data_IF_056752622756
#
_entry.id   IF_056752622756
#
_cell.length_a   1.000
_cell.length_b   1.000
_cell.length_c   1.000
_cell.angle_alpha   90.00
_cell.angle_beta   90.00
_cell.angle_gamma   90.00
#
_symmetry.space_group_name_H-M   'P 1'
#
loop_
_entity.id
_entity.type
_entity.pdbx_description
1 polymer ?
#
# COMPACT_ATOMS: atom_id res chain seq x y z
N UNK A 1 -1.80 2.59 10.30
CA UNK A 1 -1.12 1.34 9.84
C UNK A 1 0.33 1.41 9.86
N UNK A 2 1.03 0.41 9.82
CA UNK A 2 2.39 -0.12 9.76
C UNK A 2 2.38 -0.94 8.73
N UNK A 3 3.56 -0.63 7.81
CA UNK A 3 4.00 -1.35 6.77
C UNK A 3 5.12 -2.59 6.98
N UNK A 4 5.63 -3.25 6.21
CA UNK A 4 6.80 -3.64 6.44
C UNK A 4 7.17 -4.32 4.88
N UNK A 5 8.69 -4.56 5.02
CA UNK A 5 9.12 -5.09 3.88
C UNK A 5 9.27 -6.34 3.79
N UNK A 6 9.14 -7.53 5.18
CA UNK A 6 8.81 -8.78 5.93
C UNK A 6 7.28 -8.96 5.50
N UNK A 7 6.97 -10.15 4.64
CA UNK A 7 5.89 -10.43 4.60
C UNK A 7 5.48 -11.24 5.93
N UNK A 8 6.45 -11.91 6.71
CA UNK A 8 6.10 -12.65 7.70
C UNK A 8 6.16 -11.77 9.11
N UNK A 9 6.45 -10.70 9.35
CA UNK A 9 6.41 -9.26 10.08
C UNK A 9 5.06 -9.12 10.11
N UNK A 10 4.59 -8.74 8.57
CA UNK A 10 2.85 -8.32 8.30
C UNK A 10 2.57 -9.29 8.35
N UNK A 11 2.19 -10.74 8.24
CA UNK A 11 1.42 -11.85 8.88
C UNK A 11 1.07 -11.65 10.27
N UNK A 12 2.30 -11.17 11.09
CA UNK A 12 2.18 -11.96 12.35
C UNK A 12 0.75 -10.65 13.29
N UNK A 13 0.80 -9.56 12.34
CA UNK A 13 -0.49 -8.34 12.85
C UNK A 13 -1.56 -8.95 13.00
N UNK A 14 -1.60 -9.89 12.05
CA UNK A 14 -2.75 -10.69 11.78
C UNK A 14 -3.45 -11.47 13.39
N UNK A 15 -2.56 -11.67 14.19
CA UNK A 15 -2.71 -12.17 15.71
C UNK A 15 -4.19 -11.42 16.62
N UNK A 16 -5.22 -12.43 16.03
CA UNK A 16 -6.49 -11.17 16.60
C UNK A 16 -7.57 -11.47 15.53
N UNK A 17 -7.47 -12.06 14.34
CA UNK A 17 -8.40 -11.84 13.31
C UNK A 17 -9.20 -12.79 12.94
N UNK A 18 -8.48 -14.27 13.57
CA UNK A 18 -9.19 -15.29 13.67
C UNK A 18 -10.32 -15.51 14.70
N UNK A 19 -11.17 -14.50 15.37
CA UNK A 19 -12.07 -14.33 16.43
C UNK A 19 -13.72 -14.04 15.89
N UNK A 20 -13.54 -13.36 14.42
CA UNK A 20 -14.90 -13.61 13.34
C UNK A 20 -15.18 -14.10 12.66
N UNK A 21 -16.37 -14.87 12.63
CA UNK A 21 -16.50 -16.06 11.64
C UNK A 21 -16.54 -15.46 10.52
N UNK A 22 -16.89 -14.25 10.14
CA UNK A 22 -18.06 -13.19 9.16
C UNK A 22 -16.30 -12.13 8.29
N UNK A 23 -15.27 -11.75 8.87
CA UNK A 23 -14.74 -10.88 8.58
C UNK A 23 -13.32 -11.88 7.61
N UNK A 24 -13.20 -11.30 6.14
CA UNK A 24 -12.34 -11.88 5.30
C UNK A 24 -11.04 -11.47 6.02
N UNK A 25 -9.90 -12.08 5.87
CA UNK A 25 -8.42 -11.44 6.36
C UNK A 25 -8.21 -11.10 5.06
N UNK A 26 -7.57 -9.46 4.77
CA UNK A 26 -6.77 -9.00 3.44
C UNK A 26 -5.27 -8.45 3.95
N UNK A 27 -4.27 -9.30 2.98
CA UNK A 27 -2.52 -8.94 3.27
C UNK A 27 -2.46 -8.31 1.75
N UNK A 28 -2.39 -6.95 2.63
CA UNK A 28 -1.89 -5.59 1.19
C UNK A 28 -0.65 -5.97 0.59
N UNK A 29 0.07 -6.31 -0.15
CA UNK A 29 1.31 -6.34 -0.79
C UNK A 29 1.55 -5.31 -1.74
N UNK A 30 2.14 -4.46 -2.05
CA UNK A 30 2.52 -2.71 -2.87
C UNK A 30 3.98 -3.27 -3.02
N UNK A 31 3.98 -3.42 -4.77
CA UNK A 31 5.25 -3.54 -5.37
C UNK A 31 5.93 -1.39 -5.45
N UNK A 32 6.58 -1.70 -5.16
CA UNK A 32 7.08 -0.11 -5.37
C UNK A 32 8.40 -0.40 -6.25
N UNK A 33 8.30 -0.06 -7.64
CA UNK A 33 9.43 0.31 -8.51
C UNK A 33 10.31 0.93 -8.39
N UNK A 34 11.38 0.99 -7.79
CA UNK A 34 12.67 1.41 -7.36
C UNK A 34 13.57 1.98 -8.45
N UNK A 35 12.87 1.88 -9.88
CA UNK A 35 13.72 2.83 -11.05
C UNK A 35 14.53 3.97 -10.69
N UNK A 36 15.68 4.07 -10.56
CA UNK A 36 16.81 4.78 -10.60
C UNK A 36 16.44 6.22 -11.46
N UNK A 37 15.29 6.00 -12.87
CA UNK A 37 15.52 7.07 -13.43
C UNK A 37 14.27 7.49 -13.66
N UNK A 38 13.65 7.05 -12.66
CA UNK A 38 11.82 7.86 -12.43
C UNK A 38 11.97 8.66 -10.69
N UNK A 39 12.59 9.86 -11.16
CA UNK A 39 12.62 10.39 -9.57
C UNK A 39 11.04 10.94 -9.05
N UNK A 40 9.89 10.86 -9.74
CA UNK A 40 9.12 10.54 -8.83
C UNK A 40 7.92 9.64 -8.58
N UNK A 41 8.52 8.41 -8.28
CA UNK A 41 7.96 7.42 -7.56
C UNK A 41 8.84 7.09 -5.60
N UNK A 42 9.24 8.29 -5.91
CA UNK A 42 10.15 7.99 -4.85
C UNK A 42 9.28 8.48 -3.57
N UNK A 43 9.21 7.75 -2.59
CA UNK A 43 8.18 7.76 -1.38
C UNK A 43 8.47 9.41 -0.91
N UNK A 44 7.49 9.77 -0.25
CA UNK A 44 7.29 11.35 0.00
C UNK A 44 8.98 11.73 1.95
N UNK A 45 8.78 10.49 2.23
CA UNK A 45 10.09 10.39 3.49
C UNK A 45 10.38 9.06 3.87
N UNK A 46 11.88 8.92 3.78
CA UNK A 46 12.61 7.84 4.53
C UNK A 46 12.24 7.80 6.06
N UNK A 47 11.44 6.74 6.74
CA UNK A 47 11.04 7.56 8.29
C UNK A 47 11.63 6.46 9.19
N UNK A 48 12.59 6.05 8.85
CA UNK A 48 13.58 4.59 9.77
C UNK A 48 14.11 5.42 10.82
N UNK A 49 14.36 6.62 11.16
CA UNK A 49 14.66 7.10 12.48
C UNK A 49 14.15 7.57 13.20
N UNK A 50 12.47 7.75 13.32
CA UNK A 50 11.63 7.65 13.63
C UNK A 50 10.07 6.85 13.74
N UNK A 51 10.54 5.90 13.22
CA UNK A 51 10.02 4.30 13.08
C UNK A 51 9.89 3.66 14.30
N UNK A 52 8.75 3.02 14.61
CA UNK A 52 8.81 1.95 15.55
C UNK A 52 9.55 0.48 15.87
N UNK A 53 9.93 0.33 14.41
CA UNK A 53 10.43 -0.90 13.92
C UNK A 53 11.74 0.09 13.39
N UNK A 54 12.75 0.11 14.07
CA UNK A 54 13.92 0.32 13.14
C UNK A 54 14.88 -0.44 12.72
N UNK A 55 14.60 -1.84 12.57
CA UNK A 55 15.08 -2.69 11.62
C UNK A 55 14.67 -2.95 9.84
N UNK A 56 13.24 -2.25 10.19
CA UNK A 56 12.63 -1.73 8.74
C UNK A 56 12.75 -0.56 8.19
N UNK A 57 12.83 -0.69 6.74
CA UNK A 57 12.80 0.79 5.45
C UNK A 57 11.36 0.81 5.12
N UNK A 58 10.95 1.83 6.63
CA UNK A 58 9.67 2.59 6.81
C UNK A 58 9.99 3.42 6.00
N UNK A 59 8.77 3.92 4.99
CA UNK A 59 8.67 4.81 3.63
C UNK A 59 7.42 5.74 3.61
N UNK A 60 7.01 6.81 4.14
CA UNK A 60 6.26 7.48 4.10
C UNK A 60 5.58 7.76 2.84
N UNK A 61 4.53 7.47 2.55
CA UNK A 61 3.35 7.94 1.29
C UNK A 61 2.95 9.86 1.40
N UNK A 62 3.20 10.50 0.46
CA UNK A 62 2.15 11.46 0.46
C UNK A 62 0.43 11.35 0.77
N UNK A 63 0.08 12.35 1.17
CA UNK A 63 -1.09 12.69 0.84
C UNK A 63 -1.52 12.19 -0.45
N UNK A 64 -2.57 11.59 -1.04
CA UNK A 64 -2.73 11.39 -2.26
C UNK A 64 -2.50 10.83 -3.34
N UNK A 65 -1.64 9.98 -2.59
CA UNK A 65 -0.63 8.66 -3.35
C UNK A 65 -1.80 7.89 -4.13
N UNK A 66 -1.75 7.65 -5.20
CA UNK A 66 -3.03 6.35 -5.49
C UNK A 66 -2.20 5.12 -5.67
N UNK A 67 -2.84 3.67 -5.35
CA UNK A 67 -2.42 2.61 -5.36
C UNK A 67 -3.59 1.54 -6.63
N UNK A 68 -2.92 0.98 -7.27
CA UNK A 68 -3.88 -0.03 -8.68
C UNK A 68 -3.42 -0.91 -8.08
N UNK A 69 -4.71 -1.85 -8.50
CA UNK A 69 -4.61 -3.21 -7.72
C UNK A 69 -4.38 -3.71 -8.99
N UNK A 70 -3.29 -4.67 -8.40
CA UNK A 70 -3.00 -5.34 -9.99
C UNK A 70 -3.46 -7.07 -10.28
N UNK A 71 -3.88 -7.66 -8.99
CA UNK A 71 -4.31 -8.69 -8.67
C UNK A 71 -4.90 -9.19 -7.60
N UNK A 72 -6.08 -10.13 -7.52
CA UNK A 72 -6.58 -10.55 -6.14
C UNK A 72 -6.74 -12.22 -5.99
N UNK A 73 -5.86 -12.33 -5.01
CA UNK A 73 -6.20 -13.32 -4.64
C UNK A 73 -6.47 -14.48 -3.78
N UNK A 74 -6.81 -15.26 -3.71
CA UNK A 74 -7.24 -16.40 -2.18
C UNK A 74 -5.87 -17.14 -1.58
N UNK A 75 -5.82 -16.34 -0.77
CA UNK A 75 -4.44 -17.00 -0.15
C UNK A 75 -4.85 -17.87 1.18
N UNK A 76 -3.88 -18.94 2.04
CA UNK A 76 -4.74 -19.54 2.55
C UNK A 76 -5.40 -19.17 3.70
N UNK A 77 -6.35 -19.94 4.47
CA UNK A 77 -7.58 -19.77 5.27
C UNK A 77 -8.16 -18.55 5.38
N UNK A 78 -8.94 -18.72 3.99
CA UNK A 78 -9.54 -16.83 3.88
C UNK A 78 -8.77 -15.65 4.15
N UNK A 79 -7.56 -15.73 4.08
CA UNK A 79 -6.77 -14.45 3.49
C UNK A 79 -6.82 -13.89 1.92
N UNK A 80 -7.19 -13.06 1.50
CA UNK A 80 -7.28 -12.22 0.72
C UNK A 80 -5.75 -12.06 -0.13
N UNK A 81 -5.32 -12.14 -0.39
CA UNK A 81 -3.66 -11.29 -1.00
C UNK A 81 -4.20 -10.55 -2.30
N UNK A 82 -4.03 -9.17 -1.79
CA UNK A 82 -4.27 -8.11 -2.59
C UNK A 82 -3.03 -7.28 -3.37
N UNK A 83 -2.90 -7.33 -4.54
CA UNK A 83 -1.53 -6.71 -4.48
C UNK A 83 -1.85 -5.46 -5.20
N UNK A 84 -0.93 -4.37 -4.97
CA UNK A 84 -1.21 -3.16 -5.63
C UNK A 84 0.55 -2.64 -6.21
N UNK A 85 -0.21 -1.66 -7.23
CA UNK A 85 1.13 -1.39 -7.29
C UNK A 85 1.23 0.31 -7.39
N UNK A 86 1.77 1.17 -6.74
CA UNK A 86 2.13 2.66 -6.87
C UNK A 86 2.07 3.41 -8.34
N UNK A 87 0.83 4.19 -8.24
CA UNK A 87 0.92 4.88 -9.89
C UNK A 87 1.45 6.35 -9.89
N UNK A 88 1.64 6.04 -11.07
CA UNK A 88 2.59 7.73 -11.48
C UNK A 88 1.61 8.40 -11.82
N UNK A 89 1.83 9.38 -11.08
CA UNK A 89 0.81 11.14 -11.16
C UNK A 89 0.95 11.42 -13.03
N UNK A 90 1.47 10.69 -13.63
CA UNK A 90 1.21 11.13 -15.22
C UNK A 90 0.72 9.88 -15.66
N UNK A 91 0.21 8.87 -15.50
CA UNK A 91 -0.49 7.15 -15.92
C UNK A 91 -2.04 7.38 -15.73
N UNK A 92 -2.48 8.48 -14.27
CA UNK A 92 -3.89 8.17 -14.16
C UNK A 92 -4.80 9.00 -15.51
N UNK A 93 -5.42 8.43 -15.57
CA UNK A 93 -5.68 8.29 -17.11
C UNK A 93 -7.10 10.30 -16.87
N UNK A 94 -7.37 10.67 -17.78
CA UNK A 94 -8.07 11.76 -17.71
C UNK A 94 -9.30 11.67 -16.92
N UNK A 95 -10.17 10.52 -17.10
CA UNK A 95 -11.16 9.77 -16.65
C UNK A 95 -11.08 9.84 -15.09
N UNK A 96 -10.02 9.42 -14.62
CA UNK A 96 -9.83 9.11 -13.16
C UNK A 96 -9.48 10.08 -12.41
N UNK A 97 -8.61 11.37 -13.20
CA UNK A 97 -8.05 12.54 -12.64
C UNK A 97 -9.63 12.94 -12.39
N UNK A 98 -10.98 12.77 -13.40
CA UNK A 98 -12.21 13.77 -13.15
C UNK A 98 -13.00 13.49 -12.15
N UNK A 99 -12.92 11.55 -11.54
CA UNK A 99 -13.47 11.25 -10.80
C UNK A 99 -12.38 11.93 -9.50
N UNK A 100 -11.81 11.53 -8.93
CA UNK A 100 -10.74 11.53 -7.93
C UNK A 100 -10.74 13.98 -7.29
N UNK A 101 -11.00 14.26 -8.53
CA UNK A 101 -10.41 15.68 -8.00
C UNK A 101 -11.44 16.58 -8.35
N UNK A 102 -12.88 16.00 -8.73
CA UNK A 102 -13.72 17.08 -9.30
C UNK A 102 -14.65 18.30 -7.86
N UNK A 103 -13.94 17.81 -6.78
CA UNK A 103 -14.72 18.19 -5.64
C UNK A 103 -13.40 19.59 -5.56
N UNK A 104 -13.34 20.78 -5.96
CA UNK A 104 -12.67 21.53 -5.31
C UNK A 104 -13.65 23.35 -5.75
N UNK A 105 -14.78 23.21 -5.25
CA UNK A 105 -15.83 24.40 -5.44
C UNK A 105 -16.85 24.78 -3.71
N UNK A 106 -16.04 24.45 -2.86
CA UNK A 106 -16.76 25.14 -1.26
C UNK A 106 -15.68 25.91 -0.86
#
# INVERSE_FOLDING_TARGET
MSTTTLSNVALSFQSGAFVRPYFERVFFEIQIENEIDKQWKIPFAAINNVSYNQDEDEVLFSMGSMFRIVDVDTWIDDLWLVQLTLLEHSCIDESLREFFFKEKYW
#
